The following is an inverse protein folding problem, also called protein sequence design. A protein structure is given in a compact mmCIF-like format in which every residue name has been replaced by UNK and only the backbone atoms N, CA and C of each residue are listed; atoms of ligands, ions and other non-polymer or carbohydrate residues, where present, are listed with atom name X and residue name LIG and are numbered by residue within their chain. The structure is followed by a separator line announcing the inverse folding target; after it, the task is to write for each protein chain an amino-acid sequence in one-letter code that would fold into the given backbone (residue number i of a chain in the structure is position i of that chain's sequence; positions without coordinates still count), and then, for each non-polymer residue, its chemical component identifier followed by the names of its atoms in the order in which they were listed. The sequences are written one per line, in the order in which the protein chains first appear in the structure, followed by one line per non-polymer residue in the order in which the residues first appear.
data_IF_959818540404
#
_entry.id   IF_959818540404
#
_cell.length_a   1.000
_cell.length_b   1.000
_cell.length_c   1.000
_cell.angle_alpha   90.00
_cell.angle_beta   90.00
_cell.angle_gamma   90.00
#
_symmetry.space_group_name_H-M   'P 1'
#
loop_
_entity.id
_entity.type
_entity.pdbx_description
1 polymer ?
#
# COMPACT_ATOMS: atom_id res chain seq x y z
N UNK A 1 -9.97 -8.29 -0.85
CA UNK A 1 -10.04 -6.74 -1.43
C UNK A 1 -11.21 -5.88 -1.37
N UNK A 2 -11.48 -5.20 -0.31
CA UNK A 2 -12.71 -4.56 -0.06
C UNK A 2 -13.41 -3.12 -0.57
N UNK A 3 -13.39 -2.72 -1.81
CA UNK A 3 -13.52 -1.49 -2.35
C UNK A 3 -14.46 -0.91 -1.82
N UNK A 4 -14.38 0.37 -1.23
CA UNK A 4 -15.71 1.38 -0.85
C UNK A 4 -16.71 1.24 -1.16
N UNK A 5 -17.27 0.71 -2.38
CA UNK A 5 -18.79 0.72 -2.88
C UNK A 5 -19.52 -0.91 -2.10
N UNK A 6 -18.38 -1.91 -1.49
CA UNK A 6 -19.10 -2.78 -0.48
C UNK A 6 -19.99 -2.45 0.35
N UNK A 7 -20.58 -0.91 0.61
CA UNK A 7 -21.13 -0.50 2.03
C UNK A 7 -22.38 -0.17 1.22
N UNK A 8 -22.57 0.31 -0.26
CA UNK A 8 -23.29 0.81 -0.69
C UNK A 8 -23.91 0.11 -2.55
N UNK A 9 -25.03 -1.06 -1.77
CA UNK A 9 -25.33 -1.82 -3.07
C UNK A 9 -25.40 -0.96 -4.34
N UNK A 10 -25.02 -1.68 -5.09
CA UNK A 10 -24.70 -0.93 -6.87
C UNK A 10 -26.52 -0.46 -7.37
N UNK A 11 -27.17 -1.08 -6.69
CA UNK A 11 -28.65 -0.92 -7.33
C UNK A 11 -29.43 0.06 -6.71
N UNK A 12 -28.93 0.52 -5.12
CA UNK A 12 -29.44 1.78 -4.63
C UNK A 12 -28.94 2.72 -5.17
N UNK A 13 -27.16 2.77 -5.46
CA UNK A 13 -26.24 3.88 -5.81
C UNK A 13 -27.14 4.02 -7.39
N UNK A 14 -27.38 3.47 -8.39
CA UNK A 14 -27.94 3.38 -9.85
C UNK A 14 -29.43 4.51 -9.46
N UNK A 15 -30.37 3.78 -8.47
CA UNK A 15 -31.57 4.79 -8.39
C UNK A 15 -31.27 5.68 -7.59
N UNK A 16 -30.45 5.96 -6.68
CA UNK A 16 -29.61 7.69 -6.29
C UNK A 16 -29.59 8.33 -7.52
N UNK A 17 -29.11 7.80 -8.38
CA UNK A 17 -28.77 8.73 -9.56
C UNK A 17 -29.68 8.88 -10.48
N UNK A 18 -30.68 8.07 -11.00
CA UNK A 18 -31.43 8.47 -11.27
C UNK A 18 -32.40 9.56 -10.68
N UNK A 19 -32.64 9.71 -9.48
CA UNK A 19 -33.70 10.48 -8.82
C UNK A 19 -33.27 11.57 -8.20
N UNK A 20 -32.31 11.89 -8.57
CA UNK A 20 -31.71 13.32 -8.01
C UNK A 20 -30.88 14.30 -9.22
N UNK A 21 -32.03 15.28 -9.26
CA UNK A 21 -31.73 16.32 -10.19
C UNK A 21 -30.73 16.99 -9.90
N UNK A 22 -30.00 17.11 -8.71
CA UNK A 22 -28.63 17.54 -8.78
C UNK A 22 -27.88 16.61 -10.17
N UNK A 23 -27.96 15.19 -10.91
CA UNK A 23 -27.01 14.60 -11.11
C UNK A 23 -27.33 14.56 -12.39
N UNK A 24 -29.25 14.64 -12.70
CA UNK A 24 -29.98 14.30 -14.08
C UNK A 24 -29.69 15.37 -14.75
N UNK A 25 -29.70 16.55 -14.33
CA UNK A 25 -29.83 17.91 -15.47
C UNK A 25 -27.88 18.42 -15.13
N UNK A 26 -27.46 17.81 -14.90
CA UNK A 26 -25.96 18.38 -14.95
C UNK A 26 -24.82 17.46 -15.84
N UNK A 27 -24.79 17.87 -16.96
CA UNK A 27 -23.86 17.15 -17.92
C UNK A 27 -22.15 16.75 -17.12
N UNK A 28 -21.84 17.88 -16.90
CA UNK A 28 -20.47 17.87 -15.72
C UNK A 28 -20.73 16.73 -14.69
N UNK A 29 -21.20 16.46 -13.70
CA UNK A 29 -21.32 15.85 -13.02
C UNK A 29 -21.67 14.15 -13.37
N UNK A 30 -22.41 14.49 -14.24
CA UNK A 30 -22.54 12.89 -14.75
C UNK A 30 -21.30 12.50 -15.49
N UNK A 31 -20.01 13.41 -16.36
CA UNK A 31 -19.33 13.13 -16.69
C UNK A 31 -18.43 12.69 -15.57
N UNK A 32 -18.36 13.16 -14.36
CA UNK A 32 -17.38 12.68 -13.12
C UNK A 32 -17.91 11.64 -12.63
N UNK A 33 -19.53 11.49 -12.48
CA UNK A 33 -19.46 9.81 -11.66
C UNK A 33 -19.43 8.94 -13.23
N UNK A 34 -19.37 9.25 -13.94
CA UNK A 34 -19.17 7.85 -14.94
C UNK A 34 -17.19 7.32 -15.17
N UNK A 35 -16.90 8.95 -14.42
CA UNK A 35 -15.46 8.44 -14.53
C UNK A 35 -14.85 7.62 -13.86
N UNK A 36 -15.78 7.78 -12.55
CA UNK A 36 -15.52 7.22 -10.85
C UNK A 36 -16.16 6.31 -11.25
N UNK A 37 -17.05 5.64 -11.83
CA UNK A 37 -17.68 4.52 -11.73
C UNK A 37 -16.83 3.34 -12.65
N UNK A 38 -16.39 3.75 -13.68
CA UNK A 38 -15.56 2.79 -14.33
C UNK A 38 -13.79 2.52 -14.13
N UNK A 39 -13.83 3.99 -13.13
CA UNK A 39 -12.25 3.58 -12.36
C UNK A 39 -12.52 2.68 -11.29
N UNK A 40 -13.68 2.36 -10.22
CA UNK A 40 -14.28 1.57 -9.48
C UNK A 40 -14.79 0.32 -10.00
N UNK A 41 -15.37 -0.04 -11.11
CA UNK A 41 -15.71 -1.26 -11.53
C UNK A 41 -14.83 -2.05 -12.54
N UNK A 42 -14.02 -1.39 -12.99
CA UNK A 42 -12.65 -1.66 -14.01
C UNK A 42 -11.22 -1.95 -13.37
N UNK A 43 -11.33 -2.59 -12.59
CA UNK A 43 -9.75 -2.58 -12.05
C UNK A 43 -8.79 -2.38 -13.00
N UNK A 44 -8.77 -3.33 -13.51
CA UNK A 44 -7.51 -3.76 -15.05
C UNK A 44 -7.76 -2.58 -15.61
N UNK A 45 -8.64 -2.06 -15.71
CA UNK A 45 -8.60 -0.57 -16.95
C UNK A 45 -7.86 0.81 -16.04
N UNK A 46 -7.38 0.08 -14.92
CA UNK A 46 -7.14 1.42 -13.72
C UNK A 46 -5.34 2.56 -14.41
N UNK A 47 -4.80 1.50 -15.15
CA UNK A 47 -3.88 2.16 -15.50
C UNK A 47 -4.16 3.31 -16.39
N UNK A 48 -5.06 3.25 -17.54
CA UNK A 48 -5.42 3.73 -18.93
C UNK A 48 -6.11 4.89 -18.19
N UNK A 49 -7.28 4.68 -16.68
CA UNK A 49 -8.39 5.76 -16.42
C UNK A 49 -7.14 6.63 -15.43
N UNK A 50 -6.15 7.48 -15.67
CA UNK A 50 -5.42 8.37 -14.78
C UNK A 50 -5.89 9.70 -15.48
N UNK A 51 -5.62 10.20 -13.64
CA UNK A 51 -6.99 11.37 -14.48
C UNK A 51 -6.54 12.34 -12.78
N UNK A 52 -5.98 13.56 -12.34
CA UNK A 52 -5.92 14.27 -10.59
C UNK A 52 -7.33 13.81 -9.85
N UNK A 53 -7.86 13.14 -10.55
CA UNK A 53 -8.70 12.87 -9.39
C UNK A 53 -8.69 11.21 -9.08
N UNK A 54 -8.38 10.58 -9.45
CA UNK A 54 -7.90 9.16 -9.44
C UNK A 54 -6.73 9.13 -8.92
N UNK A 55 -5.78 10.25 -8.73
CA UNK A 55 -4.65 10.35 -7.70
C UNK A 55 -5.05 9.64 -6.39
N UNK A 56 -4.66 8.23 -5.86
CA UNK A 56 -4.61 8.56 -4.34
C UNK A 56 -4.59 9.66 -3.64
N UNK A 57 -5.38 9.41 -2.87
CA UNK A 57 -4.87 10.94 -1.54
C UNK A 57 -3.39 10.37 -0.55
N UNK A 58 -2.39 11.54 -0.27
CA UNK A 58 -1.53 10.62 0.65
C UNK A 58 -1.94 9.45 1.66
N UNK A 59 -1.59 8.42 1.58
CA UNK A 59 -2.00 7.84 3.04
C UNK A 59 -1.42 8.59 3.56
N UNK A 60 -2.57 8.30 4.63
CA UNK A 60 -2.32 8.78 6.37
C UNK A 60 -1.43 7.26 6.73
N UNK A 61 -1.72 6.11 6.41
CA UNK A 61 -1.36 5.07 6.78
C UNK A 61 0.02 4.66 5.93
N UNK A 62 1.30 4.75 7.34
CA UNK A 62 2.34 4.61 6.64
C UNK A 62 2.73 3.50 5.81
N UNK A 63 3.54 2.85 5.84
CA UNK A 63 4.09 1.42 5.02
C UNK A 63 4.45 0.39 6.41
N UNK A 64 4.39 -0.65 6.21
CA UNK A 64 5.38 -1.64 7.20
C UNK A 64 6.34 -2.16 5.60
N UNK A 65 7.54 -2.52 7.30
CA UNK A 65 8.60 -3.05 6.61
C UNK A 65 8.64 -4.36 7.47
N UNK A 66 9.09 -5.43 6.69
CA UNK A 66 9.74 -6.54 7.30
C UNK A 66 11.11 -6.53 6.84
N UNK A 67 11.90 -6.86 8.03
CA UNK A 67 13.60 -6.68 8.07
C UNK A 67 13.93 -8.31 8.56
N UNK A 68 14.96 -8.88 7.78
CA UNK A 68 15.19 -9.86 8.05
C UNK A 68 14.62 -11.35 8.84
N UNK A 69 15.21 -11.85 9.64
CA UNK A 69 14.36 -12.90 10.15
C UNK A 69 15.04 -13.94 9.96
N UNK A 70 14.12 -15.37 10.93
CA UNK A 70 14.65 -16.33 10.32
C UNK A 70 13.52 -17.46 9.04
N UNK A 71 14.38 -17.68 8.29
CA UNK A 71 14.13 -18.81 6.90
C UNK A 71 14.34 -19.92 6.87
N UNK A 72 14.27 -20.97 6.11
CA UNK A 72 14.63 -22.43 6.26
C UNK A 72 16.18 -22.14 5.63
N UNK A 73 16.88 -21.59 5.53
CA UNK A 73 18.61 -21.36 5.23
C UNK A 73 18.98 -20.36 6.65
N UNK A 74 18.31 -20.25 7.91
CA UNK A 74 19.05 -19.91 8.96
C UNK A 74 19.06 -18.10 8.92
N UNK A 75 18.78 -17.74 8.04
CA UNK A 75 18.65 -15.93 8.42
C UNK A 75 18.13 -15.38 6.91
N UNK A 76 17.18 -14.73 7.49
CA UNK A 76 16.80 -13.95 6.09
C UNK A 76 17.42 -12.13 6.43
N UNK A 77 18.44 -12.02 4.97
CA UNK A 77 19.08 -10.62 4.51
C UNK A 77 18.26 -9.88 4.07
N UNK A 78 16.82 -10.02 3.58
CA UNK A 78 15.76 -9.42 3.02
C UNK A 78 15.19 -8.38 3.79
N UNK A 79 14.98 -7.10 2.82
CA UNK A 79 13.98 -6.26 3.50
C UNK A 79 12.72 -5.96 2.50
N UNK A 80 11.69 -6.04 2.93
CA UNK A 80 10.74 -6.05 2.21
C UNK A 80 9.37 -4.97 2.43
N UNK A 81 9.28 -4.19 1.93
CA UNK A 81 7.85 -3.29 2.33
C UNK A 81 6.32 -3.86 1.97
N UNK A 82 5.49 -3.29 2.56
CA UNK A 82 4.12 -4.00 2.40
C UNK A 82 3.10 -2.37 2.46
N UNK A 83 2.73 -2.21 1.45
CA UNK A 83 1.92 -1.18 0.73
C UNK A 83 0.46 -1.93 0.94
N UNK A 84 -0.39 -0.96 2.26
CA UNK A 84 -1.74 -1.93 2.47
C UNK A 84 -2.92 -1.18 1.16
N UNK A 85 -2.27 -0.24 0.60
CA UNK A 85 -2.76 0.43 -0.50
C UNK A 85 -3.21 -0.71 -2.01
N UNK A 86 -2.26 -1.21 -2.33
CA UNK A 86 -2.00 -1.89 -3.41
C UNK A 86 -1.91 -3.64 -3.04
N UNK A 87 -2.01 -3.49 -1.65
CA UNK A 87 -2.00 -5.17 -1.13
C UNK A 87 -0.61 -6.02 -1.18
N UNK A 88 0.25 -5.36 -1.68
CA UNK A 88 1.71 -6.10 -2.31
C UNK A 88 2.97 -6.16 -1.31
N UNK A 89 3.39 -7.22 -1.55
CA UNK A 89 4.85 -6.52 -0.74
C UNK A 89 6.28 -6.38 -1.83
N UNK A 90 7.08 -5.11 -1.47
CA UNK A 90 7.77 -5.49 -3.02
C UNK A 90 8.90 -5.26 -2.11
N UNK A 91 10.23 -6.19 -2.61
CA UNK A 91 11.71 -5.74 -2.16
C UNK A 91 12.18 -4.54 -2.23
N UNK A 92 13.04 -4.14 -1.18
CA UNK A 92 13.28 -2.87 -1.04
C UNK A 92 15.25 -2.73 -0.72
N UNK A 93 15.71 -3.72 -0.25
CA UNK A 93 17.40 -4.04 -0.31
C UNK A 93 17.67 -5.11 0.78
N UNK A 94 18.61 -5.47 0.89
CA UNK A 94 19.57 -6.51 2.05
C UNK A 94 20.21 -5.95 2.77
N UNK A 95 20.46 -6.18 4.05
CA UNK A 95 21.24 -6.31 5.18
C UNK A 95 22.32 -6.90 4.05
N UNK A 96 23.77 -6.09 5.04
CA UNK A 96 24.98 -7.10 4.83
C UNK A 96 25.25 -7.99 5.11
N UNK A 97 24.71 -8.69 6.00
CA UNK A 97 24.69 -10.03 6.32
C UNK A 97 23.66 -10.60 7.41
N UNK A 98 23.81 -11.53 7.95
CA UNK A 98 22.58 -11.97 8.65
C UNK A 98 22.60 -11.79 9.79
N UNK A 99 21.43 -11.40 10.38
CA UNK A 99 21.17 -10.69 11.90
C UNK A 99 20.10 -11.53 12.27
N UNK A 100 20.17 -11.68 13.32
CA UNK A 100 18.97 -12.39 13.96
C UNK A 100 19.27 -11.64 15.58
N UNK A 101 17.68 -12.10 16.44
CA UNK A 101 17.68 -10.69 17.33
C UNK A 101 17.99 -9.42 17.60
N UNK A 102 17.75 -8.48 16.47
CA UNK A 102 18.39 -7.23 16.17
C UNK A 102 17.04 -6.20 16.39
N UNK A 103 17.41 -4.88 16.73
CA UNK A 103 16.64 -4.37 16.84
C UNK A 103 16.23 -3.39 15.77
N UNK A 104 14.93 -2.84 15.56
CA UNK A 104 15.36 -1.85 14.05
C UNK A 104 14.42 -0.68 14.63
N UNK A 105 14.94 0.62 14.26
CA UNK A 105 14.38 1.73 14.49
C UNK A 105 14.31 2.87 13.47
N UNK A 106 13.35 3.88 13.29
CA UNK A 106 13.18 4.83 12.04
C UNK A 106 13.16 6.62 12.82
N UNK A 107 14.41 6.59 11.92
CA UNK A 107 15.02 8.15 12.44
C UNK A 107 15.00 8.94 11.27
N UNK A 108 14.97 10.11 10.70
CA UNK A 108 14.89 10.96 9.89
C UNK A 108 14.67 10.24 8.99
N UNK A 109 13.54 10.01 8.30
CA UNK A 109 12.99 8.94 7.19
C UNK A 109 14.18 7.96 6.46
N UNK A 110 15.36 7.50 7.64
CA UNK A 110 15.54 5.90 7.75
C UNK A 110 15.39 4.93 8.40
N UNK A 111 15.33 4.31 7.89
CA UNK A 111 16.03 2.65 8.79
C UNK A 111 16.65 2.09 9.30
N UNK A 112 16.89 1.45 10.64
CA UNK A 112 18.44 1.55 11.33
C UNK A 112 18.00 0.09 11.62
N UNK A 113 19.14 -0.80 11.28
CA UNK A 113 19.24 -1.62 11.92
C UNK A 113 20.24 -1.78 13.01
N UNK A 114 20.09 -2.66 14.17
CA UNK A 114 20.89 -1.99 15.36
C UNK A 114 21.39 -3.57 16.37
N UNK A 115 22.78 -3.69 16.13
CA UNK A 115 23.22 -5.31 16.37
C UNK A 115 22.77 -6.55 16.18
N UNK A 116 22.07 -7.43 17.07
CA UNK A 116 22.13 -8.49 16.58
C UNK A 116 22.60 -9.85 16.99
N UNK A 117 22.87 -10.75 16.41
CA UNK A 117 23.86 -12.47 16.03
C UNK A 117 23.77 -12.52 14.35
N UNK A 118 24.80 -13.09 14.02
CA UNK A 118 25.10 -13.53 12.48
C UNK A 118 25.35 -14.49 13.02
N UNK A 119 25.21 -15.49 13.92
CA UNK A 119 24.84 -16.95 14.41
C UNK A 119 26.44 -17.24 14.45
N UNK A 120 27.54 -16.57 14.78
CA UNK A 120 28.83 -17.09 15.25
C UNK A 120 29.14 -16.19 16.78
N UNK A 121 28.55 -14.69 16.43
CA UNK A 121 29.13 -13.45 17.50
C UNK A 121 28.01 -12.12 17.09
N UNK A 122 27.75 -12.02 18.68
CA UNK A 122 26.79 -10.90 18.99
C UNK A 122 27.65 -9.50 18.21
N UNK A 123 26.48 -8.76 17.42
CA UNK A 123 26.95 -7.48 16.46
C UNK A 123 27.07 -6.19 17.36
N UNK A 124 28.26 -5.70 17.23
CA UNK A 124 28.25 -4.12 17.76
C UNK A 124 27.49 -2.98 16.76
N UNK A 125 27.20 -3.82 15.58
CA UNK A 125 27.50 -2.50 14.25
C UNK A 125 26.16 -2.05 14.57
N UNK A 126 25.82 -1.12 13.62
CA UNK A 126 24.43 -0.46 12.66
C UNK A 126 24.70 -0.12 11.18
N UNK A 127 23.76 -0.57 10.54
CA UNK A 127 23.35 -0.60 9.31
C UNK A 127 22.07 0.42 9.16
N UNK A 128 22.28 1.26 7.91
CA UNK A 128 20.90 1.97 7.41
C UNK A 128 21.10 1.72 5.95
#
# INVERSE_FOLDING_TARGET
QYSLFDFLSFSQFLADMENNALFRDDIECQKLIMEAMKYHLLPERRPMLQSPRTKPRKSTVGVLFAVGGMDATKGATSIEKYELRTNTWTPVANMNGRRLQFGVAVLDDKLFVVGGRDGLKTLNTVEC
#
